data_IF_123742027643
#
_entry.id   IF_123742027643
#
_cell.length_a   1.000
_cell.length_b   1.000
_cell.length_c   1.000
_cell.angle_alpha   90.00
_cell.angle_beta   90.00
_cell.angle_gamma   90.00
#
_symmetry.space_group_name_H-M   'P 1'
#
loop_
_entity.id
_entity.type
_entity.pdbx_description
1 polymer ?
#
# COMPACT_ATOMS: atom_id res chain seq x y z
N UNK A 1 -6.04 -12.77 -2.27
CA UNK A 1 -6.09 -12.32 -0.69
C UNK A 1 -4.97 -11.96 -0.09
N UNK A 2 -4.88 -10.50 0.34
CA UNK A 2 -4.18 -10.03 1.21
C UNK A 2 -3.66 -10.41 2.24
N UNK A 3 -2.49 -10.74 2.42
CA UNK A 3 -2.18 -11.80 3.41
C UNK A 3 -1.07 -10.89 4.53
N UNK A 4 -0.71 -9.96 4.37
CA UNK A 4 0.50 -8.68 4.74
C UNK A 4 0.17 -7.49 4.35
N UNK A 5 0.48 -6.53 5.29
CA UNK A 5 0.15 -4.99 5.07
C UNK A 5 1.01 -4.25 5.94
N UNK A 6 2.51 -3.40 5.05
CA UNK A 6 3.00 -2.28 6.07
C UNK A 6 2.59 -1.09 5.65
N UNK A 7 2.31 -0.21 6.12
CA UNK A 7 2.06 1.52 5.78
C UNK A 7 3.09 2.04 6.49
N UNK A 8 3.88 3.32 5.82
CA UNK A 8 4.65 4.00 6.34
C UNK A 8 4.09 5.43 5.86
N UNK A 9 4.41 6.65 6.54
CA UNK A 9 3.38 7.94 6.06
C UNK A 9 1.99 8.40 4.91
N UNK A 10 1.17 7.85 5.42
CA UNK A 10 0.04 7.84 4.79
C UNK A 10 -0.74 7.72 6.02
N UNK A 11 -2.08 8.63 6.28
CA UNK A 11 -2.56 9.29 7.55
C UNK A 11 -2.17 9.34 8.54
N UNK A 12 -2.72 8.01 9.76
CA UNK A 12 -2.63 8.37 10.40
C UNK A 12 -1.27 7.00 10.98
N UNK A 13 -0.93 6.42 9.74
CA UNK A 13 -0.21 5.28 9.85
C UNK A 13 1.50 5.95 9.68
N UNK A 14 1.96 5.41 10.90
CA UNK A 14 3.49 5.40 11.42
C UNK A 14 4.15 4.20 11.48
N UNK A 15 5.01 3.90 10.56
CA UNK A 15 5.38 2.10 10.77
C UNK A 15 4.21 1.08 11.33
N UNK A 16 2.91 0.96 10.24
CA UNK A 16 2.45 0.02 10.97
C UNK A 16 2.27 -0.99 10.22
N UNK A 17 2.04 -2.35 10.84
CA UNK A 17 2.07 -3.75 9.84
C UNK A 17 0.85 -4.42 10.50
N UNK A 18 0.55 -5.22 9.53
CA UNK A 18 -0.85 -6.42 9.73
C UNK A 18 -0.51 -7.02 9.47
N UNK A 19 -0.77 -8.23 9.53
CA UNK A 19 -1.02 -9.92 9.19
C UNK A 19 -2.38 -10.16 8.74
N UNK A 20 -3.11 -10.36 7.78
CA UNK A 20 -4.58 -11.12 7.63
C UNK A 20 -4.55 -12.29 7.70
N UNK A 21 -5.28 -12.37 8.30
CA UNK A 21 -6.20 -14.35 7.83
C UNK A 21 -7.06 -14.23 6.70
N UNK A 22 -8.38 -15.34 6.46
CA UNK A 22 -9.20 -15.34 5.59
C UNK A 22 -10.31 -15.23 6.19
N UNK A 23 -10.49 -14.72 7.64
CA UNK A 23 -11.76 -14.01 8.34
C UNK A 23 -10.47 -13.02 9.59
N UNK A 24 -10.33 -12.00 8.83
CA UNK A 24 -10.06 -10.70 10.01
C UNK A 24 -10.67 -9.78 10.46
N UNK A 25 -11.04 -9.73 12.01
CA UNK A 25 -12.30 -8.66 12.60
C UNK A 25 -10.64 -7.80 12.61
N UNK A 26 -11.38 -6.15 12.15
CA UNK A 26 -11.08 -4.86 12.62
C UNK A 26 -11.91 -4.06 13.23
N UNK A 27 -11.70 -4.22 15.03
CA UNK A 27 -12.64 -3.41 16.11
C UNK A 27 -11.32 -2.33 16.54
N UNK A 28 -12.25 -1.70 17.21
CA UNK A 28 -11.60 -0.38 17.62
C UNK A 28 -12.88 0.78 17.86
N UNK A 29 -12.01 2.00 18.73
CA UNK A 29 -13.29 3.62 18.64
C UNK A 29 -13.20 4.03 16.91
N UNK A 30 -14.04 5.12 17.29
CA UNK A 30 -13.63 6.01 15.71
C UNK A 30 -12.13 6.33 15.50
N UNK A 31 -11.79 6.61 16.44
CA UNK A 31 -9.83 7.56 16.40
C UNK A 31 -9.47 6.55 16.14
N UNK A 32 -9.48 5.26 16.03
CA UNK A 32 -8.46 4.03 16.45
C UNK A 32 -8.00 3.64 14.77
N UNK A 33 -8.57 4.68 13.42
CA UNK A 33 -7.31 4.59 12.83
C UNK A 33 -8.04 3.34 11.50
N UNK A 34 -9.47 2.38 11.54
CA UNK A 34 -9.86 1.91 10.87
C UNK A 34 -10.36 2.32 10.26
N UNK A 35 -10.74 3.36 9.30
CA UNK A 35 -11.33 4.31 8.73
C UNK A 35 -9.81 4.55 7.40
N UNK A 36 -8.77 4.62 8.21
CA UNK A 36 -7.80 5.05 7.34
C UNK A 36 -7.40 3.91 7.11
N UNK A 37 -7.38 2.85 7.37
CA UNK A 37 -7.15 1.09 7.26
C UNK A 37 -7.67 1.30 5.79
N UNK A 38 -9.12 0.85 5.63
CA UNK A 38 -10.10 1.22 4.73
C UNK A 38 -9.89 2.05 3.57
N UNK A 39 -9.28 3.64 3.78
CA UNK A 39 -8.48 4.10 2.70
C UNK A 39 -7.53 3.36 1.97
N UNK A 40 -6.27 2.91 2.65
CA UNK A 40 -4.97 2.28 2.46
C UNK A 40 -5.46 1.04 1.29
N UNK A 41 -6.26 0.39 2.11
CA UNK A 41 -6.87 -0.76 1.05
C UNK A 41 -7.46 0.04 -0.51
N UNK A 42 -8.12 0.77 -0.17
CA UNK A 42 -9.24 1.26 -1.13
C UNK A 42 -7.81 1.92 -2.50
N UNK A 43 -7.25 2.69 -1.70
CA UNK A 43 -6.11 3.27 -2.80
C UNK A 43 -4.99 2.32 -3.04
N UNK A 44 -4.64 0.79 -2.58
CA UNK A 44 -3.53 0.06 -3.72
C UNK A 44 -4.59 -0.66 -4.63
N UNK A 45 -5.89 -1.05 -4.22
CA UNK A 45 -6.84 -1.67 -5.31
C UNK A 45 -6.73 -0.30 -6.48
N UNK A 46 -7.40 0.64 -6.13
CA UNK A 46 -7.24 1.90 -7.26
C UNK A 46 -6.05 1.71 -8.01
N UNK A 47 -4.98 1.68 -7.19
CA UNK A 47 -3.20 2.07 -7.92
C UNK A 47 -3.17 0.08 -9.31
N UNK A 48 -3.79 -0.37 -8.61
CA UNK A 48 -3.84 -1.46 -9.31
C UNK A 48 -4.68 -1.57 -10.78
N UNK A 49 -6.13 -0.66 -10.69
CA UNK A 49 -6.92 -0.17 -11.38
C UNK A 49 -6.40 0.27 -12.68
N UNK A 50 -6.01 1.09 -12.50
CA UNK A 50 -5.54 2.81 -13.13
C UNK A 50 -4.28 3.09 -13.74
N UNK A 51 -4.42 3.44 -14.85
CA UNK A 51 -2.86 3.97 -15.27
C UNK A 51 -2.08 5.05 -14.79
N UNK A 52 -2.52 5.93 -14.04
CA UNK A 52 -1.94 6.94 -14.04
C UNK A 52 -2.09 7.18 -12.14
N UNK A 53 -1.25 7.51 -11.50
CA UNK A 53 -0.89 7.60 -9.84
C UNK A 53 -2.27 8.90 -9.42
N UNK A 54 -1.97 9.92 -10.00
CA UNK A 54 -3.18 11.21 -9.77
C UNK A 54 -4.27 10.48 -9.94
N UNK A 55 -4.77 9.98 -10.87
CA UNK A 55 -6.01 9.51 -10.88
C UNK A 55 -6.75 8.29 -9.62
N UNK A 56 -6.01 7.45 -9.30
CA UNK A 56 -5.97 6.42 -7.81
C UNK A 56 -5.97 7.87 -6.36
N UNK A 57 -4.85 8.78 -6.90
CA UNK A 57 -5.23 9.73 -5.56
C UNK A 57 -6.13 10.60 -5.51
N UNK A 58 -6.94 10.97 -6.46
CA UNK A 58 -8.18 11.98 -6.62
C UNK A 58 -9.48 11.03 -6.51
N UNK A 59 -9.39 9.95 -7.05
CA UNK A 59 -10.80 9.49 -6.86
C UNK A 59 -11.32 8.68 -5.84
N UNK A 60 -11.53 8.68 -5.07
CA UNK A 60 -12.43 7.88 -3.75
C UNK A 60 -11.50 8.26 -2.44
N UNK A 61 -10.37 9.36 -2.39
CA UNK A 61 -9.74 9.57 -1.30
C UNK A 61 -10.36 11.06 -0.76
N UNK A 62 -10.57 10.90 0.42
CA UNK A 62 -10.86 12.56 0.86
C UNK A 62 -9.77 13.47 1.76
N UNK A 63 -10.34 15.21 0.91
CA UNK A 63 -9.40 15.51 1.63
C UNK A 63 -8.08 15.93 0.36
N UNK A 64 -7.55 16.86 0.58
CA UNK A 64 -6.18 17.50 -0.05
C UNK A 64 -5.03 16.71 -0.19
N UNK A 65 -4.73 16.49 -1.41
CA UNK A 65 -3.64 15.57 -1.38
C UNK A 65 -1.94 15.29 -0.48
N UNK A 66 -1.97 16.76 0.46
CA UNK A 66 -1.17 16.79 1.38
C UNK A 66 -1.42 16.08 2.63
N UNK A 67 -2.97 16.00 3.00
CA UNK A 67 -3.81 15.22 3.45
C UNK A 67 -3.64 13.73 4.04
N UNK A 68 -3.18 13.58 2.68
CA UNK A 68 -2.97 11.77 2.71
C UNK A 68 -1.46 11.38 3.57
N UNK A 69 -0.96 12.35 3.35
CA UNK A 69 0.42 11.71 3.77
C UNK A 69 0.38 12.10 5.42
N UNK A 70 1.42 11.16 6.37
CA UNK A 70 1.02 11.23 7.79
C UNK A 70 1.78 12.69 8.27
N UNK A 71 0.74 13.36 8.76
CA UNK A 71 1.48 14.67 9.81
C UNK A 71 1.68 14.48 11.10
N UNK A 72 2.66 15.31 11.97
CA UNK A 72 4.25 14.49 12.58
C UNK A 72 3.90 15.73 13.59
N UNK A 73 2.98 17.05 13.22
CA UNK A 73 3.01 18.64 13.63
C UNK A 73 2.11 19.33 13.13
N UNK A 74 1.52 20.12 13.78
CA UNK A 74 0.85 20.97 13.09
C UNK A 74 1.38 21.56 11.75
N UNK A 75 2.52 21.79 11.01
CA UNK A 75 3.24 22.15 9.97
C UNK A 75 3.84 21.21 9.32
N UNK A 76 4.24 19.86 9.83
CA UNK A 76 5.18 19.23 9.03
C UNK A 76 4.35 17.85 9.02
N UNK A 77 4.29 17.14 7.73
CA UNK A 77 4.07 16.46 6.99
C UNK A 77 5.25 15.56 6.70
N UNK A 78 4.62 13.67 6.40
CA UNK A 78 5.85 13.38 5.74
C UNK A 78 5.77 13.41 3.80
N UNK A 79 7.18 13.69 3.65
CA UNK A 79 7.48 13.58 2.31
C UNK A 79 6.61 12.40 1.11
N UNK A 80 6.90 11.49 1.74
CA UNK A 80 6.85 9.97 1.24
C UNK A 80 5.78 9.14 1.92
N UNK A 81 5.48 8.42 1.23
CA UNK A 81 4.66 7.62 2.09
C UNK A 81 5.04 5.72 1.14
N UNK A 82 5.07 4.87 1.86
CA UNK A 82 5.34 3.40 1.87
C UNK A 82 4.46 2.64 1.58
N UNK A 83 4.32 1.14 0.85
CA UNK A 83 3.29 0.87 1.21
C UNK A 83 4.43 -1.01 0.80
N UNK A 84 4.30 -1.94 1.86
CA UNK A 84 3.99 -3.29 0.91
C UNK A 84 3.10 -3.98 1.36
N UNK A 85 3.05 -4.61 0.32
CA UNK A 85 1.60 -5.74 0.53
C UNK A 85 2.26 -7.17 0.29
N UNK A 86 1.77 -8.22 0.80
CA UNK A 86 1.55 -9.66 0.59
C UNK A 86 0.66 -9.92 -0.06
N UNK A 87 0.58 -10.37 -1.00
CA UNK A 87 -0.97 -11.39 -1.19
C UNK A 87 -0.49 -12.44 -2.09
N UNK A 88 -1.43 -13.56 -1.68
CA UNK A 88 -2.03 -14.92 -2.25
C UNK A 88 -2.74 -14.83 -3.54
N UNK A 89 -2.10 -15.26 -4.65
CA UNK A 89 -2.94 -15.06 -6.02
C UNK A 89 -3.40 -16.49 -6.04
N UNK A 90 -4.14 -16.68 -7.05
CA UNK A 90 -4.89 -18.18 -7.85
C UNK A 90 -3.60 -18.75 -8.56
N UNK A 91 -3.21 -19.86 -8.76
CA UNK A 91 -2.37 -20.52 -9.44
C UNK A 91 -2.70 -20.01 -11.07
N UNK A 92 -3.81 -20.03 -11.57
CA UNK A 92 -4.24 -19.70 -12.78
C UNK A 92 -4.96 -18.77 -12.79
N UNK A 93 -4.08 -17.87 -13.87
CA UNK A 93 -4.41 -16.47 -13.62
C UNK A 93 -4.81 -16.47 -15.23
N UNK A 94 -5.94 -15.04 -15.55
CA UNK A 94 -6.65 -14.77 -16.84
C UNK A 94 -6.17 -13.41 -16.75
N UNK A 95 -5.54 -12.92 -17.76
CA UNK A 95 -5.48 -11.55 -18.46
C UNK A 95 -6.98 -10.99 -18.79
N UNK A 96 -6.65 -9.76 -19.24
CA UNK A 96 -8.03 -8.71 -19.57
C UNK A 96 -8.54 -9.11 -21.00
N UNK A 97 -7.45 -9.88 -21.94
CA UNK A 97 -7.86 -10.07 -22.96
C UNK A 97 -8.18 -12.19 -23.32
N UNK A 98 -8.27 -12.36 -21.86
CA UNK A 98 -8.54 -13.49 -21.45
C UNK A 98 -7.13 -14.62 -22.27
N UNK A 99 -6.34 -14.61 -22.22
CA UNK A 99 -5.46 -15.36 -22.53
C UNK A 99 -4.89 -16.04 -20.27
N UNK A 100 -5.05 -16.92 -20.27
CA UNK A 100 -4.57 -17.82 -18.90
C UNK A 100 -3.31 -18.67 -19.08
N UNK A 101 -2.49 -18.24 -17.90
CA UNK A 101 -0.98 -18.00 -17.44
C UNK A 101 -0.96 -19.29 -15.83
N UNK A 102 -0.51 -20.25 -16.04
CA UNK A 102 0.03 -21.42 -14.68
C UNK A 102 0.86 -20.28 -13.95
N UNK A 103 0.73 -19.98 -12.52
CA UNK A 103 1.70 -19.59 -12.05
C UNK A 103 2.37 -20.49 -11.47
N UNK A 104 4.07 -20.30 -11.09
CA UNK A 104 4.97 -21.52 -10.42
C UNK A 104 4.86 -20.94 -8.98
N UNK A 105 4.58 -19.73 -8.77
CA UNK A 105 4.52 -18.84 -7.18
C UNK A 105 3.55 -18.70 -7.19
N UNK A 106 2.49 -18.14 -6.14
CA UNK A 106 1.33 -18.03 -5.48
C UNK A 106 1.43 -16.80 -4.84
N UNK A 107 2.41 -16.69 -3.84
CA UNK A 107 2.92 -15.53 -3.16
C UNK A 107 3.62 -14.74 -3.75
N UNK A 108 3.06 -13.51 -3.96
CA UNK A 108 3.86 -11.94 -4.29
C UNK A 108 3.80 -11.07 -3.24
N UNK A 109 5.18 -10.44 -3.32
CA UNK A 109 5.30 -9.14 -2.37
C UNK A 109 5.29 -8.06 -3.52
N UNK A 110 4.80 -7.24 -3.05
CA UNK A 110 4.67 -6.02 -3.92
C UNK A 110 4.39 -4.65 -2.93
N UNK A 111 5.83 -3.89 -3.21
CA UNK A 111 6.07 -2.86 -2.77
C UNK A 111 6.37 -0.99 -3.60
N UNK A 112 5.78 -0.09 -2.75
CA UNK A 112 5.96 0.70 -3.58
C UNK A 112 6.09 2.25 -2.78
N UNK A 113 6.71 3.02 -3.32
CA UNK A 113 7.49 4.31 -2.59
C UNK A 113 6.83 5.44 -3.17
N UNK A 114 6.20 6.32 -2.47
CA UNK A 114 5.41 7.61 -3.54
C UNK A 114 6.16 8.97 -2.56
N UNK A 115 6.88 9.48 -3.40
CA UNK A 115 7.37 10.76 -2.80
C UNK A 115 6.48 11.55 -3.32
N UNK A 116 5.92 13.02 -2.60
CA UNK A 116 5.22 14.19 -2.52
C UNK A 116 6.86 15.37 -2.56
N UNK A 117 6.09 16.44 -3.74
CA UNK A 117 6.93 17.40 -4.08
C UNK A 117 6.34 18.50 -4.45
N UNK A 118 7.10 19.84 -4.59
CA UNK A 118 6.09 21.24 -5.31
C UNK A 118 6.65 21.27 -6.56
N UNK A 119 6.37 20.94 -7.97
CA UNK A 119 6.35 21.14 -8.62
C UNK A 119 6.72 23.05 -9.30
N UNK A 120 7.17 22.69 -10.74
CA UNK A 120 7.64 24.25 -11.32
C UNK A 120 6.38 25.29 -10.97
N UNK A 121 5.08 24.95 -10.85
CA UNK A 121 3.95 25.51 -11.06
C UNK A 121 3.72 26.26 -9.64
N UNK A 122 4.34 25.86 -8.44
CA UNK A 122 3.91 25.71 -7.28
C UNK A 122 2.46 24.74 -6.77
N UNK A 123 2.50 23.73 -7.65
CA UNK A 123 1.67 22.92 -7.06
C UNK A 123 2.01 21.66 -6.44
N UNK A 124 1.27 20.70 -5.43
CA UNK A 124 1.38 19.72 -4.56
C UNK A 124 1.28 18.35 -6.35
N UNK A 125 2.34 17.81 -5.62
CA UNK A 125 2.33 16.52 -7.23
C UNK A 125 3.17 15.49 -6.95
N UNK A 126 2.89 14.46 -7.43
CA UNK A 126 2.88 12.95 -6.83
C UNK A 126 4.27 12.38 -7.91
N UNK A 127 5.43 11.83 -7.12
CA UNK A 127 6.25 10.97 -8.21
C UNK A 127 6.11 9.32 -7.48
N UNK A 128 6.31 8.27 -8.12
CA UNK A 128 6.91 7.25 -7.60
C UNK A 128 8.61 7.01 -8.00
N UNK A 129 8.82 6.65 -6.61
CA UNK A 129 10.58 6.99 -6.56
C UNK A 129 10.55 5.51 -6.47
N UNK A 130 10.14 4.29 -5.91
CA UNK A 130 9.98 2.69 -5.97
C UNK A 130 8.93 2.07 -5.91
N UNK A 131 9.22 0.99 -6.91
CA UNK A 131 8.15 -0.02 -7.26
C UNK A 131 8.88 -1.42 -7.39
N UNK A 132 8.31 -2.13 -6.62
CA UNK A 132 8.59 -3.61 -7.08
C UNK A 132 7.76 -4.74 -6.71
N UNK A 133 8.00 -5.66 -7.76
CA UNK A 133 6.67 -7.11 -7.44
C UNK A 133 7.82 -7.60 -7.79
N UNK A 134 7.66 -9.03 -6.60
CA UNK A 134 8.39 -10.10 -6.26
C UNK A 134 8.09 -11.19 -5.90
N UNK A 135 7.93 -12.59 -6.12
CA UNK A 135 7.68 -13.49 -5.81
C UNK A 135 8.07 -13.61 -4.09
N UNK A 136 7.53 -14.36 -3.78
CA UNK A 136 8.15 -15.14 -2.57
C UNK A 136 8.21 -16.68 -1.94
N UNK A 137 9.29 -17.14 -1.59
CA UNK A 137 9.89 -18.54 -1.69
C UNK A 137 9.39 -18.99 -0.04
N UNK A 138 8.76 -19.96 0.06
CA UNK A 138 8.44 -20.68 1.43
C UNK A 138 9.62 -20.40 2.24
N UNK A 139 10.88 -20.24 2.67
CA UNK A 139 11.98 -19.79 3.02
C UNK A 139 12.11 -18.25 3.55
N UNK A 140 11.36 -17.16 2.45
CA UNK A 140 11.39 -16.09 2.59
C UNK A 140 11.00 -15.23 3.91
N UNK A 141 10.00 -15.70 4.58
CA UNK A 141 9.38 -15.38 5.87
C UNK A 141 9.53 -15.20 6.61
N UNK A 142 10.80 -16.38 6.91
CA UNK A 142 11.66 -16.44 8.66
C UNK A 142 12.74 -15.67 9.01
N UNK A 143 13.64 -14.79 7.66
CA UNK A 143 14.35 -13.86 7.36
C UNK A 143 13.93 -12.86 7.83
N UNK A 144 12.30 -12.13 7.13
CA UNK A 144 11.86 -10.57 7.41
C UNK A 144 11.75 -10.55 8.72
N UNK A 145 10.99 -11.45 9.40
CA UNK A 145 10.68 -11.36 10.59
C UNK A 145 11.79 -11.04 12.01
N UNK A 146 12.92 -12.08 11.41
CA UNK A 146 14.41 -11.73 12.62
C UNK A 146 14.71 -10.16 12.74
N UNK A 147 14.53 -9.62 11.55
CA UNK A 147 15.14 -7.74 11.66
C UNK A 147 14.03 -7.47 12.06
N UNK A 148 13.40 -7.22 12.25
CA UNK A 148 12.24 -5.94 12.39
C UNK A 148 11.94 -6.35 14.21
N UNK A 149 12.76 -7.48 14.87
CA UNK A 149 12.84 -7.61 16.52
C UNK A 149 14.31 -6.19 17.38
N UNK A 150 14.90 -5.19 16.46
CA UNK A 150 15.79 -4.92 16.94
C UNK A 150 14.96 -3.36 16.93
#
# INVERSE_FOLDING_TARGET
MITYLKINGFKSFHNFEMEFTPLTIVAGTNAAGKSNLFDALNLLSRLAEVDKIHTAFREGQRGDLFELFTQYDEHAYADEMEFCVEVLVNREVTDAWGATARLKYTRLRYELKIHRFVNSSGIDDLEVVYEHLATLKHQDRKSTRLNSSH
#
